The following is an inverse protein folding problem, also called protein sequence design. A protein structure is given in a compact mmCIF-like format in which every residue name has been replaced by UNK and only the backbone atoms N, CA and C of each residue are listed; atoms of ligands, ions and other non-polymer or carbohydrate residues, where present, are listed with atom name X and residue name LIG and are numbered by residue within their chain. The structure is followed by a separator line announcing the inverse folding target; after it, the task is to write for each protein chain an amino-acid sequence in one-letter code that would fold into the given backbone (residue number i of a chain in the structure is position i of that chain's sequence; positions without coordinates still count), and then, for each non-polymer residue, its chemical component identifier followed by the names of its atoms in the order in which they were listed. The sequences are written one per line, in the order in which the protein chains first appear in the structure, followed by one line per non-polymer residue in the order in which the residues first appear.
data_IF_803105808414
#
_entry.id   IF_803105808414
#
_cell.length_a   1.000
_cell.length_b   1.000
_cell.length_c   1.000
_cell.angle_alpha   90.00
_cell.angle_beta   90.00
_cell.angle_gamma   90.00
#
_symmetry.space_group_name_H-M   'P 1'
#
loop_
_entity.id
_entity.type
_entity.pdbx_description
1 polymer ?
#
# COMPACT_ATOMS: atom_id res chain seq x y z
N UNK A 1 5.93 -13.03 -16.96
CA UNK A 1 6.76 -13.31 -15.54
C UNK A 1 5.34 -12.93 -14.99
N UNK A 2 4.96 -13.22 -13.28
CA UNK A 2 3.79 -12.78 -13.03
C UNK A 2 4.29 -11.42 -11.39
N UNK A 3 4.31 -10.04 -11.88
CA UNK A 3 4.38 -9.35 -11.30
C UNK A 3 4.05 -9.42 -9.58
N UNK A 4 2.66 -9.57 -9.28
CA UNK A 4 2.81 -9.59 -8.03
C UNK A 4 3.54 -10.79 -7.22
N UNK A 5 4.09 -12.03 -7.77
CA UNK A 5 4.91 -13.13 -7.33
C UNK A 5 6.08 -12.65 -7.44
N UNK A 6 6.83 -11.94 -7.84
CA UNK A 6 8.12 -11.09 -8.06
C UNK A 6 8.06 -10.02 -6.68
N UNK A 7 7.10 -9.05 -6.50
CA UNK A 7 6.92 -8.07 -5.57
C UNK A 7 6.90 -9.27 -4.64
N UNK A 8 6.41 -9.95 -4.10
CA UNK A 8 6.17 -11.06 -2.99
C UNK A 8 7.32 -11.50 -2.35
N UNK A 9 8.39 -12.27 -3.81
CA UNK A 9 9.66 -12.47 -3.52
C UNK A 9 10.22 -11.55 -2.86
N UNK A 10 10.45 -10.13 -3.53
CA UNK A 10 11.07 -9.01 -3.03
C UNK A 10 10.97 -8.96 -1.47
N UNK A 11 9.49 -8.73 -1.25
CA UNK A 11 9.00 -8.14 0.36
C UNK A 11 9.42 -9.50 1.26
N UNK A 12 9.72 -10.39 0.45
CA UNK A 12 10.20 -11.58 1.69
C UNK A 12 11.81 -11.76 2.24
N UNK A 13 12.49 -10.44 0.76
CA UNK A 13 13.96 -10.63 1.31
C UNK A 13 13.76 -9.01 1.81
N UNK A 14 13.01 -8.57 2.05
CA UNK A 14 13.16 -7.28 2.86
C UNK A 14 12.88 -6.86 4.44
N UNK A 15 14.55 -6.48 4.51
CA UNK A 15 15.19 -6.06 6.44
C UNK A 15 13.99 -6.01 6.89
N UNK A 16 13.14 -4.80 6.10
CA UNK A 16 12.00 -3.87 6.88
C UNK A 16 10.81 -4.38 7.26
N UNK A 17 10.44 -5.73 6.66
CA UNK A 17 9.12 -6.90 6.39
C UNK A 17 8.79 -6.77 7.88
N UNK A 18 9.63 -6.72 8.88
CA UNK A 18 9.62 -7.24 10.57
C UNK A 18 8.66 -5.62 11.22
N UNK A 19 8.84 -4.56 10.56
CA UNK A 19 8.48 -3.55 10.98
C UNK A 19 6.89 -3.33 10.76
N UNK A 20 6.32 -4.55 9.73
CA UNK A 20 4.93 -4.71 9.46
C UNK A 20 4.24 -5.78 10.17
N UNK A 21 3.44 -5.94 10.64
CA UNK A 21 2.48 -7.12 11.26
C UNK A 21 1.71 -7.32 10.18
N UNK A 22 0.65 -8.57 10.68
CA UNK A 22 -0.55 -8.83 9.97
C UNK A 22 -1.75 -7.70 10.08
N UNK A 23 -1.67 -7.48 8.62
CA UNK A 23 -3.14 -6.58 8.39
C UNK A 23 -4.14 -6.45 8.73
N UNK A 24 -4.81 -5.73 9.60
CA UNK A 24 -6.34 -6.50 9.86
C UNK A 24 -7.39 -5.41 8.82
N UNK A 25 -8.56 -5.94 8.34
CA UNK A 25 -9.19 -5.12 7.63
C UNK A 25 -10.34 -4.50 8.42
N UNK A 26 -10.65 -3.32 8.52
CA UNK A 26 -12.05 -2.51 9.19
C UNK A 26 -13.06 -2.94 8.93
N UNK A 27 -13.50 -3.69 9.29
CA UNK A 27 -14.88 -4.25 9.36
C UNK A 27 -15.84 -2.93 9.26
N UNK A 28 -16.92 -2.91 8.50
CA UNK A 28 -17.91 -1.73 8.12
C UNK A 28 -18.98 -2.62 8.37
N UNK A 29 -20.14 -2.31 9.42
CA UNK A 29 -21.44 -2.75 9.65
C UNK A 29 -22.49 -3.33 8.55
N UNK A 30 -22.29 -1.89 7.71
CA UNK A 30 -22.89 -2.28 6.27
C UNK A 30 -22.21 -2.68 5.53
N UNK A 31 -21.01 -2.63 5.39
CA UNK A 31 -20.42 -3.04 4.14
C UNK A 31 -19.12 -3.95 4.36
N UNK A 32 -19.49 -5.15 5.68
CA UNK A 32 -18.21 -6.19 5.35
C UNK A 32 -16.76 -5.93 4.93
N UNK A 33 -17.64 -6.04 3.16
CA UNK A 33 -16.22 -6.72 2.81
C UNK A 33 -15.87 -5.71 1.79
N UNK A 34 -16.37 -4.21 2.16
CA UNK A 34 -15.68 -3.11 1.61
C UNK A 34 -14.29 -3.29 0.62
N UNK A 35 -13.50 -3.58 1.92
CA UNK A 35 -11.97 -3.62 1.45
C UNK A 35 -11.64 -4.38 0.85
N UNK A 36 -12.11 -5.59 0.72
CA UNK A 36 -11.74 -6.82 -0.17
C UNK A 36 -12.61 -6.64 -1.40
N UNK A 37 -13.32 -6.02 -1.57
CA UNK A 37 -13.72 -5.96 -2.73
C UNK A 37 -13.49 -4.58 -3.63
N UNK A 38 -12.98 -3.54 -2.90
CA UNK A 38 -11.62 -2.91 -3.83
C UNK A 38 -10.16 -3.09 -3.93
N UNK A 39 -9.81 -3.77 -3.52
CA UNK A 39 -8.50 -4.64 -3.17
C UNK A 39 -8.91 -5.46 -4.81
N UNK A 40 -9.75 -6.13 -5.17
CA UNK A 40 -9.97 -6.89 -6.32
C UNK A 40 -9.85 -6.09 -7.65
N UNK A 41 -10.98 -5.21 -7.38
CA UNK A 41 -11.78 -4.37 -8.30
C UNK A 41 -10.70 -3.22 -8.69
N UNK A 42 -9.76 -2.70 -7.93
CA UNK A 42 -8.34 -2.49 -8.07
C UNK A 42 -7.13 -3.24 -8.73
N UNK A 43 -6.56 -4.30 -7.99
CA UNK A 43 -5.56 -5.45 -8.42
C UNK A 43 -4.70 -5.03 -7.54
N UNK A 44 -4.81 -4.72 -6.05
CA UNK A 44 -4.48 -4.55 -5.24
C UNK A 44 -4.24 -5.33 -3.99
N UNK A 45 -2.78 -6.24 -3.34
CA UNK A 45 -2.86 -6.99 -2.90
C UNK A 45 -2.12 -7.04 -1.75
N UNK A 46 -2.00 -7.54 -0.43
CA UNK A 46 -1.53 -7.50 0.79
C UNK A 46 0.03 -7.07 0.46
N UNK A 47 0.98 -7.35 -0.16
CA UNK A 47 2.21 -6.92 -0.21
C UNK A 47 2.27 -5.90 -1.15
N UNK A 48 1.68 -4.90 -1.89
CA UNK A 48 1.79 -3.75 -2.12
C UNK A 48 1.60 -2.84 -1.00
N UNK A 49 0.10 -3.21 -0.51
CA UNK A 49 -0.09 -2.22 0.79
C UNK A 49 0.44 -2.50 1.95
N UNK A 50 1.66 -3.70 2.50
CA UNK A 50 2.59 -3.78 3.04
C UNK A 50 3.97 -2.58 2.45
N UNK A 51 4.41 -2.55 1.45
CA UNK A 51 5.18 -1.59 1.29
C UNK A 51 4.60 -0.48 1.21
N UNK A 52 3.50 0.19 0.63
CA UNK A 52 3.05 1.06 1.25
C UNK A 52 2.91 1.77 2.70
N UNK A 53 2.94 1.04 3.23
CA UNK A 53 2.57 1.44 4.73
C UNK A 53 4.18 1.71 5.11
N UNK A 54 5.25 0.97 4.56
CA UNK A 54 6.91 0.86 5.26
C UNK A 54 7.40 2.15 4.21
N UNK A 55 6.97 2.30 3.00
CA UNK A 55 7.58 3.32 2.49
C UNK A 55 7.43 4.73 2.20
N UNK A 56 5.93 4.64 2.07
CA UNK A 56 5.49 5.96 1.07
C UNK A 56 4.89 6.87 2.26
N UNK A 57 4.88 8.15 1.82
CA UNK A 57 4.77 9.49 2.63
C UNK A 57 3.34 9.39 3.10
N UNK A 58 3.38 9.63 4.42
CA UNK A 58 2.55 9.73 5.63
C UNK A 58 1.80 11.00 5.60
N UNK A 59 0.73 10.85 5.60
CA UNK A 59 -0.15 12.50 5.37
C UNK A 59 -1.39 12.06 6.65
N UNK A 60 -1.74 12.92 8.16
CA UNK A 60 -2.77 12.73 8.76
C UNK A 60 -3.93 13.27 8.36
N UNK A 61 -5.29 12.53 8.41
CA UNK A 61 -6.50 13.35 8.47
C UNK A 61 -7.37 12.80 9.37
N UNK A 62 -7.23 13.90 10.46
CA UNK A 62 -8.04 13.81 12.14
C UNK A 62 -7.20 12.35 12.71
N UNK A 63 -8.20 11.00 13.29
CA UNK A 63 -7.39 10.67 13.95
C UNK A 63 -6.94 8.90 12.65
N UNK A 64 -6.84 9.60 11.62
CA UNK A 64 -6.97 8.14 9.88
C UNK A 64 -5.66 8.56 9.61
N UNK A 65 -4.59 7.47 9.61
CA UNK A 65 -2.89 7.65 8.80
C UNK A 65 -3.16 7.27 7.42
N UNK A 66 -3.00 8.50 6.70
CA UNK A 66 -2.90 8.28 4.72
C UNK A 66 -1.65 7.98 4.55
N UNK A 67 -1.02 7.27 4.01
CA UNK A 67 0.48 7.06 3.13
C UNK A 67 0.12 6.76 1.82
N UNK A 68 0.74 7.59 1.03
CA UNK A 68 0.71 7.72 -0.58
C UNK A 68 2.40 7.08 -1.27
N UNK A 69 2.23 6.12 -2.03
CA UNK A 69 3.94 6.18 -2.55
C UNK A 69 3.79 6.86 -3.92
N UNK A 70 4.71 7.48 -3.56
CA UNK A 70 5.46 8.81 -4.36
C UNK A 70 6.98 8.42 -5.00
N UNK A 71 7.35 8.29 -6.50
CA UNK A 71 8.71 7.89 -7.28
C UNK A 71 10.11 7.90 -6.09
N UNK A 72 9.65 9.17 -5.51
CA UNK A 72 10.94 9.30 -4.65
C UNK A 72 11.21 8.18 -3.67
N UNK A 73 9.98 7.98 -2.79
CA UNK A 73 10.24 6.84 -1.75
C UNK A 73 10.79 5.11 -2.35
N UNK A 74 10.88 5.46 -4.05
CA UNK A 74 11.04 3.78 -4.07
C UNK A 74 12.19 3.77 -4.74
N UNK A 75 12.56 5.00 -5.48
CA UNK A 75 13.65 5.20 -6.18
C UNK A 75 15.42 4.77 -5.65
N UNK A 76 15.56 5.04 -4.58
CA UNK A 76 16.42 4.60 -3.78
C UNK A 76 16.50 3.09 -2.74
N UNK A 77 15.67 2.31 -3.24
CA UNK A 77 14.86 0.72 -2.50
C UNK A 77 14.72 -0.47 -3.93
N UNK A 78 14.84 -1.29 -2.86
CA UNK A 78 14.60 -2.30 -4.13
C UNK A 78 13.50 -2.53 -4.96
N UNK A 79 12.42 -2.01 -4.65
CA UNK A 79 11.50 -1.80 -5.37
C UNK A 79 11.24 -0.46 -6.32
N UNK A 80 12.68 -0.18 -6.48
CA UNK A 80 12.78 0.73 -7.86
C UNK A 80 12.25 0.24 -9.35
N UNK A 81 12.24 -0.67 -9.53
CA UNK A 81 11.80 -1.53 -10.41
C UNK A 81 11.04 -1.50 -10.43
N UNK A 82 9.81 -1.19 -9.82
CA UNK A 82 7.76 -1.29 -9.71
C UNK A 82 7.60 0.00 -8.96
N UNK A 83 8.30 1.14 -9.65
CA UNK A 83 7.90 2.29 -9.39
C UNK A 83 6.62 2.82 -9.71
N UNK A 84 6.52 2.07 -11.69
CA UNK A 84 5.19 2.82 -12.36
C UNK A 84 4.18 1.77 -11.38
N UNK A 85 4.15 0.66 -11.08
CA UNK A 85 3.30 -0.25 -10.36
C UNK A 85 2.73 0.30 -9.38
N UNK A 86 3.45 0.79 -8.58
CA UNK A 86 3.36 1.08 -7.21
C UNK A 86 3.09 2.60 -6.73
N UNK A 87 3.33 3.53 -8.07
CA UNK A 87 3.09 5.13 -7.86
C UNK A 87 1.56 5.53 -7.74
N UNK A 88 1.44 6.15 -6.54
CA UNK A 88 0.38 6.54 -6.60
C UNK A 88 -0.78 5.81 -5.44
N UNK A 89 -0.43 4.08 -5.55
CA UNK A 89 -1.18 3.62 -4.18
C UNK A 89 -1.11 3.88 -3.00
N UNK A 90 -2.12 4.24 -2.33
CA UNK A 90 -2.80 4.99 -1.10
C UNK A 90 -3.37 3.77 -0.37
N UNK A 91 -2.93 3.98 0.77
CA UNK A 91 -3.45 2.73 1.93
C UNK A 91 -3.93 4.34 3.50
N UNK A 92 -4.94 3.53 3.73
CA UNK A 92 -5.60 4.73 4.82
C UNK A 92 -5.62 3.30 5.92
N UNK A 93 -4.88 3.72 7.03
CA UNK A 93 -5.02 3.12 8.38
C UNK A 93 -5.30 3.69 9.32
N UNK A 94 -5.43 2.74 10.59
CA UNK A 94 -5.69 3.24 12.00
C UNK A 94 -4.76 2.46 13.07
N UNK A 95 -4.15 2.62 14.14
CA UNK A 95 -3.12 2.01 14.86
C UNK A 95 -1.67 1.93 14.81
N UNK A 96 -1.08 1.28 15.21
CA UNK A 96 0.20 0.93 15.31
C UNK A 96 0.59 0.26 13.69
N UNK A 97 1.80 0.28 13.44
CA UNK A 97 2.27 -0.52 12.14
C UNK A 97 2.45 -1.90 12.19
N UNK A 98 2.63 -2.35 13.44
CA UNK A 98 2.82 -3.97 13.47
C UNK A 98 1.13 -4.49 13.95
N UNK A 99 -0.09 -3.74 14.15
CA UNK A 99 -1.17 -4.19 14.12
C UNK A 99 -1.83 -3.09 13.06
N UNK A 100 -2.10 -2.85 12.03
CA UNK A 100 -2.91 -1.92 11.27
C UNK A 100 -3.90 -2.35 10.83
N UNK A 101 -4.77 -1.24 11.23
CA UNK A 101 -6.43 -1.59 10.36
C UNK A 101 -6.70 -0.40 9.83
N UNK A 102 -6.71 -1.32 8.39
CA UNK A 102 -6.80 -1.00 6.91
C UNK A 102 -8.19 -0.38 7.04
N UNK A 103 -8.26 0.80 7.08
CA UNK A 103 -10.13 1.28 6.38
C UNK A 103 -10.07 1.15 5.43
N UNK A 104 -9.12 1.42 3.96
CA UNK A 104 -9.40 1.52 2.66
C UNK A 104 -8.32 1.48 1.58
N UNK A 105 -8.45 1.22 0.86
CA UNK A 105 -6.96 1.40 -0.28
C UNK A 105 -7.88 1.73 -1.62
N UNK A 106 -6.87 2.80 -2.09
CA UNK A 106 -7.51 3.46 -3.66
C UNK A 106 -5.80 3.40 -4.46
N UNK A 107 -6.11 4.26 -5.56
CA UNK A 107 -5.00 4.76 -6.42
C UNK A 107 -5.57 5.95 -6.36
N UNK A 108 -4.16 6.52 -6.13
CA UNK A 108 -4.15 8.19 -6.36
C UNK A 108 -3.97 8.21 -7.68
N UNK A 109 -4.90 9.03 -8.68
CA UNK A 109 -4.78 8.99 -9.97
C UNK A 109 -4.32 10.23 -10.49
N UNK A 110 -4.31 11.04 -9.41
CA UNK A 110 -2.92 12.36 -10.16
C UNK A 110 -1.63 12.32 -9.93
N UNK A 111 -1.35 11.18 -8.82
CA UNK A 111 0.21 10.95 -8.67
C UNK A 111 0.56 9.79 -9.40
N UNK A 112 -0.67 9.02 -9.87
CA UNK A 112 -0.49 8.43 -10.81
C UNK A 112 -0.15 8.71 -12.34
N UNK A 113 -0.45 9.39 -12.56
CA UNK A 113 -0.77 10.15 -13.83
C UNK A 113 0.23 11.50 -14.44
N UNK A 114 1.27 11.48 -13.34
CA UNK A 114 2.39 12.53 -13.11
C UNK A 114 3.60 11.79 -14.21
N UNK A 115 4.09 10.89 -14.14
CA UNK A 115 4.52 9.72 -14.82
C UNK A 115 4.63 10.08 -16.29
N UNK A 116 3.20 9.68 -16.88
CA UNK A 116 2.90 9.91 -18.57
C UNK A 116 2.91 10.97 -19.32
N UNK A 117 3.32 12.26 -18.28
CA UNK A 117 3.93 13.45 -19.04
C UNK A 117 5.48 13.47 -19.28
#
# INVERSE_FOLDING_TARGET
MNTQKQLNQIFQSDENQYKIGTLKEKIRFLDPDHTQRRKQQRAINETMMKIALLYGEKDFHGNDIRVTILDKNLRNTIYAKFIDKLRGLRVIWKGELQNPEIITVLWNFETKAISRR
#
